data_IF_850531440958
#
_entry.id   IF_850531440958
#
_cell.length_a   1.000
_cell.length_b   1.000
_cell.length_c   1.000
_cell.angle_alpha   90.00
_cell.angle_beta   90.00
_cell.angle_gamma   90.00
#
_symmetry.space_group_name_H-M   'P 1'
#
loop_
_entity.id
_entity.type
_entity.pdbx_description
1 polymer ?
#
# COMPACT_ATOMS: atom_id res chain seq x y z
N UNK A 1 -1.66 -11.74 24.67
CA UNK A 1 -3.36 -11.84 24.70
C UNK A 1 -3.42 -12.56 23.58
N UNK A 2 -4.62 -12.95 22.91
CA UNK A 2 -4.61 -14.46 22.83
C UNK A 2 -5.08 -14.26 21.62
N UNK A 3 -4.69 -14.98 20.35
CA UNK A 3 -5.71 -15.41 19.08
C UNK A 3 -6.69 -15.31 19.14
N UNK A 4 -7.58 -15.34 20.13
CA UNK A 4 -9.10 -15.32 20.19
C UNK A 4 -9.61 -13.87 19.68
N UNK A 5 -8.72 -13.01 20.01
CA UNK A 5 -9.34 -10.93 19.74
C UNK A 5 -9.15 -11.31 18.52
N UNK A 6 -8.28 -11.63 17.29
CA UNK A 6 -7.85 -10.88 16.21
C UNK A 6 -8.65 -12.09 15.35
N UNK A 7 -9.37 -13.31 15.90
CA UNK A 7 -10.50 -14.58 15.42
C UNK A 7 -11.71 -13.46 15.35
N UNK A 8 -11.80 -13.19 17.01
CA UNK A 8 -13.04 -12.66 16.63
C UNK A 8 -13.13 -11.41 15.90
N UNK A 9 -11.97 -10.69 15.44
CA UNK A 9 -12.16 -9.23 14.87
C UNK A 9 -12.16 -10.29 13.54
N UNK A 10 -11.86 -10.79 12.66
CA UNK A 10 -12.01 -11.44 11.37
C UNK A 10 -13.29 -11.97 11.33
N UNK A 11 -13.77 -12.31 11.99
CA UNK A 11 -15.57 -13.07 11.98
C UNK A 11 -16.30 -11.38 11.94
N UNK A 12 -16.09 -10.65 12.60
CA UNK A 12 -16.69 -9.42 12.34
C UNK A 12 -16.23 -8.68 10.97
N UNK A 13 -15.41 -8.73 10.91
CA UNK A 13 -15.01 -8.08 9.38
C UNK A 13 -15.44 -8.86 8.44
N UNK A 14 -15.36 -10.14 8.49
CA UNK A 14 -16.31 -11.17 7.29
C UNK A 14 -17.60 -10.55 6.93
N UNK A 15 -18.48 -10.14 8.33
CA UNK A 15 -20.15 -9.26 8.35
C UNK A 15 -19.60 -8.33 7.80
N UNK A 16 -18.63 -7.47 8.14
CA UNK A 16 -18.70 -5.79 7.47
C UNK A 16 -18.61 -6.25 5.69
N UNK A 17 -17.48 -7.28 5.46
CA UNK A 17 -17.29 -6.97 4.00
C UNK A 17 -18.08 -8.06 2.92
N UNK A 18 -19.26 -8.76 4.31
CA UNK A 18 -20.26 -9.15 3.04
C UNK A 18 -21.63 -7.96 2.83
N UNK A 19 -21.42 -6.89 3.55
CA UNK A 19 -22.25 -5.87 3.23
C UNK A 19 -22.08 -5.02 2.33
N UNK A 20 -20.49 -4.49 2.30
CA UNK A 20 -19.69 -3.98 1.51
C UNK A 20 -19.69 -4.76 0.02
N UNK A 21 -20.01 -5.98 -0.09
CA UNK A 21 -20.16 -6.56 -1.60
C UNK A 21 -21.32 -6.05 -2.04
N UNK A 22 -22.63 -6.10 -1.04
CA UNK A 22 -24.30 -5.33 -1.70
C UNK A 22 -24.10 -4.24 -1.80
N UNK A 23 -23.29 -2.92 -0.52
CA UNK A 23 -23.39 -1.88 -1.18
C UNK A 23 -22.22 -1.45 -2.38
N UNK A 24 -21.54 -2.13 -2.75
CA UNK A 24 -20.28 -1.37 -3.52
C UNK A 24 -21.09 -1.57 -4.98
N UNK A 25 -21.55 -3.18 -4.80
CA UNK A 25 -21.81 -3.74 -6.11
C UNK A 25 -20.68 -3.75 -6.81
N UNK A 26 -20.47 -3.34 -8.46
CA UNK A 26 -20.13 -2.84 -9.57
C UNK A 26 -19.37 -1.80 -9.35
N UNK A 27 -19.19 -0.83 -8.34
CA UNK A 27 -18.58 0.48 -8.13
C UNK A 27 -17.19 0.12 -8.07
N UNK A 28 -16.37 1.12 -8.55
CA UNK A 28 -14.98 1.35 -8.33
C UNK A 28 -14.91 2.17 -7.60
N UNK A 29 -14.69 1.60 -6.19
CA UNK A 29 -14.64 2.51 -4.60
C UNK A 29 -13.02 2.91 -4.85
N UNK A 30 -12.85 4.79 -4.25
CA UNK A 30 -11.76 5.38 -4.20
C UNK A 30 -11.77 6.01 -2.44
N UNK A 31 -13.02 6.83 -2.80
CA UNK A 31 -13.26 7.19 -1.13
C UNK A 31 -14.78 7.49 -0.63
N UNK A 32 -14.94 7.52 0.47
CA UNK A 32 -16.57 7.52 1.23
C UNK A 32 -15.94 9.12 1.61
N UNK A 33 -17.35 9.69 1.33
CA UNK A 33 -17.12 11.03 1.92
C UNK A 33 -18.20 10.94 3.56
N UNK A 34 -18.64 12.55 3.80
CA UNK A 34 -19.82 12.67 5.00
C UNK A 34 -21.26 11.29 4.75
N UNK A 35 -21.50 11.30 3.38
CA UNK A 35 -22.94 10.23 3.35
C UNK A 35 -22.41 8.78 3.20
N UNK A 36 -20.85 9.03 3.49
CA UNK A 36 -20.77 7.33 4.03
C UNK A 36 -20.87 5.97 2.92
N UNK A 37 -20.91 6.69 1.52
CA UNK A 37 -21.19 5.55 0.05
C UNK A 37 -19.73 6.61 -0.59
N UNK A 38 -18.87 4.85 -1.11
CA UNK A 38 -17.93 5.09 -1.52
C UNK A 38 -18.79 5.61 -3.12
N UNK A 39 -17.66 6.35 -3.70
CA UNK A 39 -17.65 6.92 -5.39
C UNK A 39 -17.24 5.92 -6.27
N UNK A 40 -17.59 5.92 -7.47
CA UNK A 40 -17.42 5.16 -8.37
C UNK A 40 -16.66 6.08 -9.90
N UNK A 41 -15.24 5.70 -9.53
CA UNK A 41 -14.37 6.40 -10.23
C UNK A 41 -13.70 5.28 -11.27
N UNK A 42 -12.97 5.80 -12.43
CA UNK A 42 -12.50 4.80 -13.60
C UNK A 42 -11.90 3.91 -13.22
N UNK A 43 -11.65 2.88 -13.62
CA UNK A 43 -11.09 1.36 -13.53
C UNK A 43 -9.45 1.60 -13.43
N UNK A 44 -8.97 2.54 -14.44
CA UNK A 44 -7.35 2.90 -14.69
C UNK A 44 -6.95 3.88 -13.31
N UNK A 45 -8.18 3.93 -12.53
CA UNK A 45 -7.94 4.55 -11.58
C UNK A 45 -6.72 3.66 -10.38
N UNK A 46 -5.58 4.73 -9.68
CA UNK A 46 -4.30 3.84 -9.04
C UNK A 46 -4.66 2.58 -7.85
N UNK A 47 -5.91 3.04 -7.05
CA UNK A 47 -7.00 1.93 -6.30
C UNK A 47 -7.98 1.67 -6.52
N UNK A 48 -8.03 0.80 -7.83
CA UNK A 48 -9.10 0.41 -8.08
C UNK A 48 -8.33 -1.19 -7.83
N UNK A 49 -7.10 -1.43 -7.43
CA UNK A 49 -7.06 -2.95 -6.83
C UNK A 49 -7.38 -3.09 -5.56
N UNK A 50 -7.45 -2.42 -4.62
CA UNK A 50 -7.66 -2.53 -3.55
C UNK A 50 -9.18 -2.99 -2.97
N UNK A 51 -10.06 -2.85 -3.38
CA UNK A 51 -11.14 -3.29 -3.32
C UNK A 51 -11.28 -5.23 -3.69
N UNK A 52 -11.03 -5.19 -4.93
CA UNK A 52 -11.05 -6.95 -5.15
C UNK A 52 -9.88 -7.13 -4.27
N UNK A 53 -8.97 -6.65 -4.16
CA UNK A 53 -7.39 -7.35 -3.31
C UNK A 53 -8.43 -7.48 -2.10
N UNK A 54 -9.15 -7.03 -1.14
CA UNK A 54 -10.12 -7.13 0.09
C UNK A 54 -10.99 -8.34 -0.28
N UNK A 55 -11.51 -8.35 -1.36
CA UNK A 55 -12.38 -9.56 -1.44
C UNK A 55 -11.14 -10.88 -2.00
N UNK A 56 -10.07 -10.97 -2.18
CA UNK A 56 -9.69 -12.09 -2.70
C UNK A 56 -9.28 -12.23 -1.16
N UNK A 57 -8.36 -11.52 -0.29
CA UNK A 57 -7.87 -11.91 1.35
C UNK A 57 -8.94 -12.60 1.99
N UNK A 58 -10.09 -12.07 1.89
CA UNK A 58 -11.27 -12.40 2.39
C UNK A 58 -11.54 -13.67 1.38
N UNK A 59 -11.59 -14.44 0.43
CA UNK A 59 -11.55 -15.44 0.29
C UNK A 59 -10.77 -16.40 -0.05
N UNK A 60 -9.63 -15.86 0.77
CA UNK A 60 -8.57 -17.23 0.79
C UNK A 60 -8.48 -17.42 2.52
N UNK A 61 -8.97 -16.28 3.47
CA UNK A 61 -9.34 -16.19 4.98
C UNK A 61 -10.49 -17.02 5.25
N UNK A 62 -11.68 -17.24 4.45
CA UNK A 62 -13.20 -17.42 4.90
C UNK A 62 -13.50 -18.86 3.93
N UNK A 63 -12.84 -18.86 2.54
CA UNK A 63 -13.31 -20.31 1.78
C UNK A 63 -14.34 -19.50 0.83
N UNK A 64 -15.19 -18.57 1.58
CA UNK A 64 -16.74 -18.67 0.66
C UNK A 64 -16.58 -17.88 -0.96
N UNK A 65 -17.28 -18.55 -1.61
CA UNK A 65 -17.39 -18.23 -3.01
C UNK A 65 -17.93 -16.51 -3.45
N UNK A 66 -19.04 -16.37 -2.42
CA UNK A 66 -19.40 -14.89 -2.49
C UNK A 66 -17.91 -13.91 -3.08
N UNK A 67 -16.83 -14.22 -2.11
CA UNK A 67 -15.88 -13.30 -2.06
C UNK A 67 -14.94 -13.26 -3.67
N UNK A 68 -15.09 -14.22 -3.83
CA UNK A 68 -14.34 -15.11 -5.31
C UNK A 68 -14.81 -14.42 -6.34
N UNK A 69 -16.27 -14.77 -6.48
CA UNK A 69 -17.18 -13.92 -7.26
C UNK A 69 -17.45 -12.73 -7.59
N UNK A 70 -17.40 -12.18 -6.60
CA UNK A 70 -17.48 -10.30 -6.97
C UNK A 70 -15.81 -10.12 -7.11
N UNK A 71 -14.85 -11.10 -7.05
CA UNK A 71 -13.56 -10.40 -7.06
C UNK A 71 -12.44 -11.13 -8.86
N UNK A 72 -13.61 -11.85 -9.26
CA UNK A 72 -13.41 -12.11 -10.53
C UNK A 72 -12.82 -11.73 -11.41
N UNK A 73 -13.65 -10.82 -11.90
CA UNK A 73 -13.47 -10.37 -13.32
C UNK A 73 -12.48 -9.02 -13.31
N UNK A 74 -12.18 -8.60 -11.99
CA UNK A 74 -11.44 -7.07 -11.81
C UNK A 74 -10.20 -7.34 -12.61
N UNK A 75 -9.20 -8.29 -12.77
CA UNK A 75 -7.94 -8.21 -13.66
C UNK A 75 -8.25 -7.93 -14.90
N UNK A 76 -9.59 -8.43 -15.74
CA UNK A 76 -9.66 -8.50 -17.19
C UNK A 76 -10.45 -7.28 -16.97
N UNK A 77 -10.74 -6.12 -16.39
CA UNK A 77 -11.31 -5.35 -16.27
C UNK A 77 -10.11 -4.15 -16.63
N UNK A 78 -9.09 -4.38 -15.76
CA UNK A 78 -8.01 -3.36 -16.34
C UNK A 78 -6.95 -4.21 -16.76
N UNK A 79 -7.08 -5.44 -17.43
CA UNK A 79 -6.47 -5.77 -18.64
C UNK A 79 -6.73 -4.82 -19.80
N UNK A 80 -7.73 -4.52 -19.90
CA UNK A 80 -8.06 -3.34 -21.00
C UNK A 80 -7.58 -2.08 -21.45
N UNK A 81 -7.37 -1.69 -20.48
CA UNK A 81 -6.17 -0.42 -20.46
C UNK A 81 -4.97 -0.67 -21.24
N UNK A 82 -4.38 -1.87 -21.23
CA UNK A 82 -2.83 -2.29 -21.98
C UNK A 82 -3.28 -2.00 -23.39
N UNK A 83 -4.61 -1.62 -24.17
CA UNK A 83 -4.38 -1.82 -25.37
C UNK A 83 -5.32 -0.16 -25.48
N UNK A 84 -5.55 0.81 -24.38
CA UNK A 84 -5.95 2.02 -24.33
C UNK A 84 -4.70 2.96 -24.60
N UNK A 85 -4.89 4.29 -24.88
CA UNK A 85 -3.91 5.06 -24.89
C UNK A 85 -2.97 5.09 -23.48
N UNK A 86 -1.71 5.31 -23.33
CA UNK A 86 -1.29 4.68 -22.08
C UNK A 86 -0.75 6.01 -21.33
N UNK A 87 -1.67 6.93 -21.61
CA UNK A 87 -1.32 8.28 -21.02
C UNK A 87 -1.83 7.86 -19.03
N UNK A 88 -3.20 7.05 -18.85
CA UNK A 88 -3.97 6.79 -17.59
C UNK A 88 -2.50 5.82 -17.23
N UNK A 89 -2.46 4.91 -17.71
CA UNK A 89 -1.61 3.15 -16.74
C UNK A 89 -0.30 4.32 -16.03
N UNK A 90 -0.17 4.02 -15.12
CA UNK A 90 1.52 4.77 -14.33
C UNK A 90 2.14 3.69 -13.31
N UNK A 91 3.41 3.91 -12.86
CA UNK A 91 4.07 2.91 -11.77
C UNK A 91 3.07 2.80 -10.96
N UNK A 92 1.89 2.82 -10.80
CA UNK A 92 0.76 1.95 -9.87
C UNK A 92 0.14 0.82 -10.21
N UNK A 93 0.77 0.57 -11.24
CA UNK A 93 0.12 -0.99 -11.96
C UNK A 93 1.03 -2.32 -11.11
N UNK A 94 1.66 -1.43 -9.98
CA UNK A 94 1.64 -3.06 -8.79
C UNK A 94 0.77 -2.48 -8.29
N UNK A 95 0.07 -1.59 -7.27
CA UNK A 95 -0.89 -1.61 -6.71
C UNK A 95 -2.46 -2.01 -7.19
N UNK A 96 -2.30 -2.16 -8.63
CA UNK A 96 -3.38 -2.31 -9.44
C UNK A 96 -3.43 -4.33 -9.68
N UNK A 97 -2.56 -4.50 -9.77
CA UNK A 97 -2.10 -6.52 -10.49
C UNK A 97 -2.40 -7.00 -9.38
N UNK A 98 -0.85 -6.38 -8.22
CA UNK A 98 -0.69 -7.40 -7.35
C UNK A 98 -2.16 -7.63 -6.27
N UNK A 99 -3.02 -6.89 -6.22
CA UNK A 99 -3.75 -7.13 -5.20
C UNK A 99 -5.75 -7.77 -6.49
N UNK A 100 -5.15 -8.03 -7.49
CA UNK A 100 -5.99 -8.50 -8.53
C UNK A 100 -5.54 -9.86 -9.38
N UNK A 101 -4.79 -9.58 -10.39
CA UNK A 101 -4.05 -10.73 -11.23
C UNK A 101 -3.22 -11.83 -10.49
N UNK A 102 -2.42 -10.92 -9.50
CA UNK A 102 -0.89 -11.54 -8.76
C UNK A 102 -1.52 -12.75 -7.80
N UNK A 103 -2.51 -12.27 -7.02
CA UNK A 103 -3.43 -12.86 -5.98
C UNK A 103 -4.26 -14.14 -6.27
N UNK A 104 -5.25 -13.82 -7.57
CA UNK A 104 -5.91 -14.75 -7.83
C UNK A 104 -5.50 -16.11 -8.77
N UNK A 105 -3.76 -15.47 -9.61
CA UNK A 105 -3.36 -16.91 -9.95
C UNK A 105 -2.90 -17.47 -8.71
N UNK A 106 -2.11 -16.49 -7.67
CA UNK A 106 -1.71 -17.35 -6.71
C UNK A 106 -2.32 -18.17 -5.77
N UNK A 107 -3.76 -18.15 -5.86
CA UNK A 107 -4.51 -19.07 -4.92
C UNK A 107 -5.21 -19.77 -5.93
N UNK A 108 -5.33 -19.40 -7.11
CA UNK A 108 -6.33 -20.57 -7.94
C UNK A 108 -5.77 -21.48 -8.73
N UNK A 109 -4.66 -20.93 -9.33
CA UNK A 109 -3.93 -20.98 -10.42
C UNK A 109 -4.41 -20.52 -11.89
N UNK A 110 -5.11 -19.98 -11.99
CA UNK A 110 -5.70 -18.93 -13.23
C UNK A 110 -4.31 -18.50 -13.90
N UNK A 111 -4.28 -19.04 -15.21
CA UNK A 111 -3.34 -18.54 -16.40
C UNK A 111 -3.67 -17.73 -17.28
N UNK A 112 -4.56 -16.99 -16.78
CA UNK A 112 -4.57 -15.22 -17.76
C UNK A 112 -4.54 -14.47 -16.72
N UNK A 113 -4.70 -14.56 -15.20
CA UNK A 113 -4.38 -14.21 -13.98
C UNK A 113 -2.81 -13.96 -13.96
N UNK A 114 -2.23 -15.03 -14.51
CA UNK A 114 -0.85 -15.13 -14.56
C UNK A 114 -0.41 -14.22 -15.44
N UNK A 115 -0.77 -13.98 -17.12
CA UNK A 115 -0.59 -13.53 -18.18
C UNK A 115 -0.48 -12.27 -17.84
N UNK A 116 -1.31 -11.58 -17.36
CA UNK A 116 -1.99 -9.88 -17.21
C UNK A 116 -1.36 -9.92 -15.94
N UNK A 117 -0.62 -10.51 -14.71
CA UNK A 117 0.06 -10.00 -13.99
C UNK A 117 1.48 -10.11 -14.51
N UNK A 118 2.33 -10.68 -15.53
CA UNK A 118 3.75 -10.80 -15.92
C UNK A 118 3.30 -9.32 -17.47
N UNK A 119 2.23 -8.96 -18.06
CA UNK A 119 2.13 -7.97 -18.41
C UNK A 119 2.51 -6.58 -17.75
N UNK A 120 1.90 -6.77 -16.68
CA UNK A 120 1.61 -5.31 -15.60
C UNK A 120 3.23 -5.23 -15.22
N UNK A 121 3.77 -6.37 -15.07
CA UNK A 121 5.50 -6.25 -14.96
C UNK A 121 6.25 -5.98 -15.76
N UNK A 122 5.64 -6.16 -17.31
CA UNK A 122 6.79 -5.93 -18.06
C UNK A 122 6.26 -4.37 -18.45
N UNK A 123 5.09 -3.65 -18.01
CA UNK A 123 4.80 -2.28 -18.48
C UNK A 123 5.22 -1.26 -17.26
N UNK A 124 5.06 -1.91 -16.09
CA UNK A 124 5.87 -1.23 -14.38
C UNK A 124 8.03 -1.01 -14.97
N UNK A 125 8.26 -2.62 -15.69
CA UNK A 125 10.11 -2.18 -15.95
C UNK A 125 10.02 -1.97 -17.16
N UNK A 126 9.36 -1.64 -18.55
CA UNK A 126 9.38 -0.54 -19.33
C UNK A 126 9.29 1.01 -19.02
N UNK A 127 9.28 1.30 -17.79
CA UNK A 127 9.25 3.27 -17.37
C UNK A 127 10.71 2.90 -16.57
N UNK A 128 11.57 1.91 -15.87
CA UNK A 128 12.54 2.06 -15.90
C UNK A 128 14.37 3.35 -16.44
N UNK A 129 14.42 4.20 -15.99
CA UNK A 129 15.31 4.91 -16.25
C UNK A 129 16.96 4.55 -16.30
N UNK A 130 17.40 4.07 -16.95
CA UNK A 130 18.88 3.33 -16.45
C UNK A 130 19.75 4.48 -15.93
N UNK A 131 19.81 5.45 -16.50
CA UNK A 131 20.66 6.33 -16.26
C UNK A 131 20.34 6.83 -14.68
N UNK A 132 19.21 7.39 -14.65
CA UNK A 132 18.96 7.25 -13.42
C UNK A 132 18.60 6.29 -11.93
N UNK A 133 18.80 5.09 -12.63
CA UNK A 133 18.29 4.20 -11.96
C UNK A 133 16.87 4.15 -10.65
N UNK A 134 15.97 4.81 -11.63
CA UNK A 134 14.83 4.76 -11.10
C UNK A 134 13.60 4.47 -11.53
N UNK A 135 12.37 4.31 -11.36
CA UNK A 135 11.13 3.78 -11.96
C UNK A 135 10.28 5.40 -12.11
N UNK A 136 10.02 5.55 -13.46
CA UNK A 136 9.34 6.91 -14.01
C UNK A 136 7.91 6.85 -12.82
N UNK A 137 7.94 7.66 -11.96
CA UNK A 137 5.98 7.45 -11.40
C UNK A 137 5.32 7.84 -12.44
N UNK A 138 4.79 9.24 -12.67
CA UNK A 138 3.95 9.87 -13.44
C UNK A 138 4.12 10.18 -14.87
N UNK A 139 3.36 10.20 -15.83
CA UNK A 139 3.62 10.32 -17.07
C UNK A 139 3.75 11.75 -17.26
N UNK A 140 3.55 12.03 -18.81
CA UNK A 140 3.59 13.67 -19.26
C UNK A 140 5.15 13.64 -19.67
N UNK A 141 5.69 14.95 -19.06
CA UNK A 141 6.65 15.72 -18.85
C UNK A 141 7.55 15.21 -17.48
N UNK A 142 6.54 14.41 -16.91
CA UNK A 142 7.32 14.13 -15.31
C UNK A 142 8.33 12.85 -15.32
N UNK A 143 9.09 13.15 -16.59
CA UNK A 143 10.28 12.02 -16.87
C UNK A 143 11.38 11.39 -15.38
N UNK A 144 11.49 12.48 -14.95
CA UNK A 144 12.69 12.09 -13.54
C UNK A 144 11.55 11.91 -12.36
N UNK A 145 10.24 12.32 -12.46
CA UNK A 145 10.06 12.15 -10.89
C UNK A 145 9.88 10.61 -10.64
N UNK A 146 10.73 10.44 -9.15
CA UNK A 146 9.80 9.22 -8.60
C UNK A 146 9.35 9.27 -7.08
N UNK A 147 8.39 8.85 -6.94
CA UNK A 147 7.41 8.84 -5.94
C UNK A 147 7.76 7.45 -4.80
N UNK A 148 7.72 7.52 -3.17
CA UNK A 148 7.61 6.61 -2.69
C UNK A 148 6.98 5.65 -2.69
N UNK A 149 5.44 5.58 -2.77
CA UNK A 149 5.03 4.45 -3.13
C UNK A 149 4.94 3.62 -3.97
N UNK A 150 6.04 4.03 -5.00
CA UNK A 150 6.66 3.03 -6.12
C UNK A 150 7.49 1.99 -5.16
N UNK A 151 8.00 2.09 -4.01
CA UNK A 151 8.37 0.93 -3.35
C UNK A 151 7.67 -0.04 -2.79
N UNK A 152 6.18 0.15 -3.01
CA UNK A 152 4.74 -1.21 -2.51
C UNK A 152 5.03 -1.92 -4.42
N UNK A 153 4.72 -1.01 -5.50
CA UNK A 153 4.97 -1.65 -6.57
C UNK A 153 5.95 -2.51 -7.14
N UNK A 154 6.87 -1.86 -6.67
CA UNK A 154 8.45 -3.05 -6.91
C UNK A 154 8.01 -4.76 -6.40
N UNK A 155 7.46 -4.70 -5.66
CA UNK A 155 6.93 -5.68 -5.24
C UNK A 155 6.12 -7.15 -6.79
N UNK A 156 5.59 -6.43 -7.47
CA UNK A 156 5.29 -6.99 -9.01
C UNK A 156 6.14 -7.12 -9.83
N UNK A 157 7.43 -6.91 -9.27
CA UNK A 157 8.61 -6.91 -10.55
C UNK A 157 9.28 -8.15 -9.70
N UNK A 158 9.75 -8.16 -8.62
CA UNK A 158 10.08 -9.39 -7.87
C UNK A 158 8.71 -10.53 -7.68
N UNK A 159 7.99 -10.78 -7.82
CA UNK A 159 6.74 -11.69 -8.06
C UNK A 159 7.10 -11.90 -9.37
N UNK A 160 7.50 -10.99 -10.38
CA UNK A 160 7.18 -11.19 -11.60
C UNK A 160 8.95 -12.34 -12.41
N UNK A 161 10.13 -11.69 -11.39
CA UNK A 161 11.04 -11.97 -11.45
C UNK A 161 11.34 -13.96 -10.78
N UNK A 162 10.24 -13.83 -10.32
CA UNK A 162 9.78 -15.11 -8.93
C UNK A 162 9.62 -16.67 -10.44
N UNK A 163 8.56 -15.93 -10.61
CA UNK A 163 7.69 -16.66 -11.73
C UNK A 163 8.06 -17.04 -12.97
N UNK A 164 8.46 -15.90 -13.41
CA UNK A 164 9.47 -16.63 -14.69
C UNK A 164 10.82 -16.78 -15.03
N UNK A 165 11.56 -16.55 -13.42
CA UNK A 165 13.31 -16.89 -13.54
C UNK A 165 13.87 -15.54 -14.25
N UNK A 166 13.66 -14.60 -14.68
CA UNK A 166 14.08 -13.54 -15.41
C UNK A 166 14.31 -12.63 -13.95
N UNK A 167 15.83 -12.66 -14.17
CA UNK A 167 16.27 -11.99 -12.75
C UNK A 167 16.21 -9.95 -13.31
N UNK A 168 16.28 -9.62 -14.71
CA UNK A 168 15.92 -8.67 -14.77
C UNK A 168 15.07 -7.60 -14.32
N UNK A 169 13.59 -8.65 -13.66
CA UNK A 169 12.95 -7.82 -13.00
C UNK A 169 13.19 -7.50 -11.32
N UNK A 170 14.28 -8.29 -10.61
CA UNK A 170 14.84 -8.44 -9.88
C UNK A 170 15.33 -7.34 -9.33
N UNK A 171 16.40 -7.00 -10.33
CA UNK A 171 17.82 -5.85 -10.48
C UNK A 171 17.11 -4.70 -10.71
N UNK A 172 15.74 -4.73 -11.74
CA UNK A 172 15.36 -3.01 -11.43
C UNK A 172 14.60 -2.87 -10.11
N UNK A 173 13.99 -3.86 -9.94
CA UNK A 173 13.70 -3.38 -8.17
C UNK A 173 14.47 -2.91 -6.90
N UNK A 174 15.64 -3.29 -7.14
CA UNK A 174 16.84 -3.42 -6.32
C UNK A 174 17.43 -2.29 -6.71
N UNK A 175 17.59 -1.68 -8.01
CA UNK A 175 18.51 -0.77 -8.32
C UNK A 175 17.85 0.38 -8.15
N UNK A 176 15.92 0.55 -8.21
CA UNK A 176 15.08 1.52 -8.21
C UNK A 176 15.08 1.35 -6.45
N UNK A 177 15.15 0.37 -5.34
CA UNK A 177 14.77 0.64 -3.69
C UNK A 177 16.33 1.37 -3.09
N UNK A 178 17.35 0.95 -4.51
CA UNK A 178 18.88 1.77 -3.77
C UNK A 178 18.61 3.49 -4.11
N UNK A 179 18.07 3.99 -5.14
CA UNK A 179 18.27 5.18 -5.43
C UNK A 179 17.05 5.39 -4.47
N UNK A 180 15.63 5.10 -4.03
CA UNK A 180 14.95 5.61 -3.04
C UNK A 180 15.36 5.96 -1.66
N UNK A 181 16.19 4.55 -1.57
CA UNK A 181 17.03 4.42 -0.08
C UNK A 181 17.76 5.47 0.29
N UNK A 182 19.20 6.16 -0.64
CA UNK A 182 19.74 7.14 -0.70
C UNK A 182 19.48 8.48 -0.98
N UNK A 183 18.35 8.92 -1.72
CA UNK A 183 17.55 10.26 -1.78
C UNK A 183 16.48 9.96 -0.87
N UNK A 184 15.44 9.66 -0.89
CA UNK A 184 14.10 8.83 -0.27
C UNK A 184 14.10 9.38 1.00
N UNK A 185 15.21 8.53 1.86
CA UNK A 185 15.02 8.54 3.60
C UNK A 185 16.14 9.54 3.64
N UNK A 186 15.18 10.26 4.90
CA UNK A 186 16.13 11.11 6.09
C UNK A 186 17.00 9.99 7.19
N UNK A 187 18.28 10.96 7.45
CA UNK A 187 18.90 10.50 8.24
C UNK A 187 18.06 10.58 9.35
N UNK A 188 17.24 11.11 10.08
CA UNK A 188 16.31 10.66 10.95
C UNK A 188 15.20 9.78 10.67
N UNK A 189 15.24 9.28 9.57
CA UNK A 189 14.14 8.12 9.24
C UNK A 189 12.53 8.35 8.67
N UNK A 190 12.40 10.41 8.37
CA UNK A 190 11.50 10.46 8.01
C UNK A 190 11.71 10.42 6.44
N UNK A 191 10.64 10.40 5.96
CA UNK A 191 10.66 10.33 3.75
C UNK A 191 10.44 11.49 3.12
N UNK A 192 10.81 11.74 2.05
CA UNK A 192 10.73 12.59 1.23
C UNK A 192 9.10 12.08 0.26
N UNK A 193 8.45 12.89 -0.07
CA UNK A 193 7.86 12.05 -1.40
C UNK A 193 8.14 12.19 -2.69
N UNK A 194 8.35 13.40 -3.60
CA UNK A 194 8.93 13.21 -4.92
C UNK A 194 10.06 13.64 -4.71
N UNK A 195 10.92 12.78 -5.64
CA UNK A 195 12.16 13.29 -5.75
C UNK A 195 11.58 13.36 -7.11
N UNK A 196 12.82 14.79 -8.21
CA UNK A 196 13.13 14.76 -9.34
C UNK A 196 14.52 14.65 -9.67
N UNK A 197 14.81 14.01 -10.82
CA UNK A 197 16.20 14.00 -11.29
C UNK A 197 15.84 14.12 -12.97
N UNK A 198 17.20 14.62 -13.34
CA UNK A 198 17.29 14.56 -14.97
C UNK A 198 17.31 13.57 -15.42
N UNK A 199 16.46 13.52 -16.31
CA UNK A 199 16.31 12.22 -17.04
C UNK A 199 17.26 11.77 -18.24
N UNK A 200 17.83 12.30 -18.91
CA UNK A 200 19.04 12.13 -20.25
C UNK A 200 20.11 12.05 -19.05
N UNK A 201 20.41 12.35 -18.13
CA UNK A 201 21.72 12.45 -17.13
C UNK A 201 21.67 11.40 -16.07
N UNK A 202 20.15 10.90 -15.45
CA UNK A 202 20.25 10.44 -13.91
C UNK A 202 20.10 11.24 -12.64
N UNK A 203 21.08 12.75 -13.16
CA UNK A 203 21.48 13.44 -12.03
C UNK A 203 20.30 13.66 -11.24
N UNK A 204 20.71 13.90 -9.42
CA UNK A 204 19.58 14.28 -8.68
C UNK A 204 19.32 15.75 -8.36
N UNK A 205 18.17 15.92 -8.66
CA UNK A 205 17.66 17.65 -8.92
C UNK A 205 17.37 18.37 -7.58
N UNK A 206 16.15 17.93 -7.28
CA UNK A 206 15.57 18.61 -5.96
C UNK A 206 14.41 16.99 -5.18
N UNK A 207 14.16 17.62 -3.89
CA UNK A 207 13.11 17.07 -3.16
C UNK A 207 11.74 17.87 -3.64
N UNK A 208 10.85 17.55 -4.49
CA UNK A 208 10.04 18.07 -4.66
C UNK A 208 8.81 18.66 -3.73
N UNK A 209 8.89 17.96 -2.99
CA UNK A 209 7.61 17.65 -2.01
C UNK A 209 6.21 17.25 -2.62
N UNK A 210 5.04 17.45 -2.72
CA UNK A 210 3.88 17.03 -3.07
C UNK A 210 2.89 16.84 -2.20
N UNK A 211 2.30 15.61 -1.58
CA UNK A 211 0.70 15.45 -0.84
C UNK A 211 0.79 16.18 0.33
N UNK A 212 2.34 16.57 1.14
CA UNK A 212 2.68 16.25 2.17
C UNK A 212 2.50 18.02 2.69
N UNK A 213 3.01 18.08 4.03
CA UNK A 213 2.51 19.86 4.50
C UNK A 213 3.38 20.77 3.93
N UNK A 214 4.73 19.96 3.43
CA UNK A 214 6.14 20.63 2.74
C UNK A 214 7.19 19.54 1.76
N UNK A 215 7.39 20.42 1.35
CA UNK A 215 8.80 19.75 1.02
C UNK A 215 9.56 18.73 1.85
N UNK A 216 9.80 19.66 3.29
CA UNK A 216 10.76 19.57 4.72
C UNK A 216 9.75 18.70 5.24
N UNK A 217 8.65 18.07 5.38
CA UNK A 217 7.66 17.73 6.34
C UNK A 217 7.88 16.41 6.04
N UNK A 218 7.02 15.62 6.51
CA UNK A 218 6.82 14.17 6.69
C UNK A 218 5.65 13.60 6.59
N UNK A 219 4.86 13.22 5.31
CA UNK A 219 3.67 12.68 4.66
C UNK A 219 3.59 11.35 5.94
N UNK A 220 2.66 11.56 6.69
CA UNK A 220 2.64 9.98 7.33
C UNK A 220 2.30 8.84 6.66
N UNK A 221 1.46 8.41 5.06
CA UNK A 221 1.23 7.81 4.70
C UNK A 221 2.53 7.03 3.57
N UNK A 222 3.10 8.20 3.25
CA UNK A 222 4.35 8.55 2.53
C UNK A 222 5.65 7.76 3.27
N UNK A 223 5.50 8.14 4.59
CA UNK A 223 6.36 7.11 5.85
C UNK A 223 6.14 5.85 5.77
N UNK A 224 4.49 5.26 5.79
CA UNK A 224 4.36 3.99 5.90
C UNK A 224 4.86 3.22 4.66
N UNK A 225 4.48 3.95 3.29
CA UNK A 225 4.74 3.25 2.23
C UNK A 225 6.68 2.53 2.30
N UNK A 226 7.45 3.63 2.52
CA UNK A 226 8.50 3.41 2.92
C UNK A 226 8.54 2.50 3.76
N UNK A 227 8.24 2.33 5.10
CA UNK A 227 8.38 1.51 5.96
C UNK A 227 7.82 -0.19 5.32
N UNK A 228 6.87 -0.14 4.46
CA UNK A 228 6.30 -1.34 4.21
C UNK A 228 7.36 -2.05 3.08
N UNK A 229 7.96 -0.89 2.25
CA UNK A 229 8.39 -0.94 0.46
C UNK A 229 9.81 -1.67 0.98
N UNK A 230 10.06 -1.12 1.90
CA UNK A 230 12.07 -1.62 2.15
C UNK A 230 11.61 -2.84 2.99
N UNK A 231 10.58 -3.56 3.83
CA UNK A 231 11.07 -4.36 4.51
C UNK A 231 10.74 -5.40 3.72
N UNK A 232 9.51 -5.31 2.91
CA UNK A 232 9.46 -6.36 1.58
C UNK A 232 10.44 -6.37 0.74
N UNK A 233 11.43 -5.08 0.60
CA UNK A 233 12.20 -5.57 -0.74
C UNK A 233 13.50 -6.06 0.13
N UNK A 234 13.89 -6.13 1.37
CA UNK A 234 14.31 -7.04 2.34
C UNK A 234 14.11 -8.16 2.21
N UNK A 235 12.73 -8.71 2.31
CA UNK A 235 12.12 -10.11 2.34
C UNK A 235 12.34 -11.27 0.87
N UNK A 236 12.83 -10.07 -0.02
CA UNK A 236 12.95 -10.43 -1.59
C UNK A 236 14.11 -10.80 -1.94
N UNK A 237 15.45 -10.07 -0.85
CA UNK A 237 16.86 -10.41 -1.39
C UNK A 237 17.55 -10.70 -0.23
N UNK A 238 17.64 -10.69 0.80
CA UNK A 238 18.16 -10.82 2.02
C UNK A 238 18.71 -9.50 2.13
N UNK A 239 19.27 -8.30 1.76
CA UNK A 239 20.16 -7.67 1.82
C UNK A 239 19.63 -6.51 3.12
N UNK A 240 20.69 -6.42 4.10
CA UNK A 240 20.72 -5.97 5.47
C UNK A 240 20.51 -4.35 5.23
N UNK A 241 20.77 -3.83 3.88
CA UNK A 241 20.80 -2.73 4.00
C UNK A 241 19.29 -1.72 4.16
N UNK A 242 18.73 -2.34 3.31
CA UNK A 242 16.96 -2.42 3.55
C UNK A 242 16.50 -2.62 4.68
N UNK A 243 16.67 -3.89 5.29
CA UNK A 243 16.20 -4.17 6.54
C UNK A 243 16.37 -2.91 7.87
N UNK A 244 17.30 -2.18 7.48
CA UNK A 244 17.62 -1.66 7.96
C UNK A 244 17.39 -0.36 7.95
N UNK A 245 17.02 0.16 6.75
CA UNK A 245 16.59 1.26 6.50
C UNK A 245 14.67 1.38 6.81
N UNK A 246 14.54 0.00 6.61
CA UNK A 246 13.10 -0.37 7.07
C UNK A 246 12.78 0.33 8.69
N UNK A 247 13.96 -0.46 9.69
CA UNK A 247 14.05 -0.59 11.15
C UNK A 247 14.09 1.14 11.66
N UNK A 248 14.74 1.86 10.73
CA UNK A 248 14.97 3.22 11.00
C UNK A 248 13.76 3.95 10.74
N UNK A 249 12.88 3.91 9.45
CA UNK A 249 11.22 5.04 9.34
C UNK A 249 10.58 4.17 10.06
N UNK A 250 10.50 2.90 10.71
CA UNK A 250 9.78 1.99 11.72
C UNK A 250 9.79 3.00 13.11
N UNK A 251 11.48 2.96 13.82
CA UNK A 251 11.91 3.98 14.59
C UNK A 251 10.76 5.32 14.71
N UNK A 252 11.26 6.09 13.43
CA UNK A 252 10.88 7.33 13.46
C UNK A 252 8.91 7.27 13.34
N UNK A 253 8.39 6.55 12.51
CA UNK A 253 7.04 6.39 12.45
C UNK A 253 6.56 6.22 13.89
N UNK A 254 6.80 4.98 14.54
CA UNK A 254 6.48 4.79 16.16
C UNK A 254 6.59 6.07 16.70
N UNK A 255 7.57 6.62 16.99
CA UNK A 255 8.02 7.79 17.59
C UNK A 255 7.13 9.27 17.49
N UNK A 256 6.81 9.29 16.38
CA UNK A 256 5.77 10.18 15.84
C UNK A 256 4.54 10.26 15.87
N UNK A 257 4.43 9.00 16.66
CA UNK A 257 1.93 8.59 17.04
C UNK A 257 2.02 9.64 18.10
N UNK A 258 0.93 10.20 17.71
CA UNK A 258 0.11 11.16 18.68
C UNK A 258 -0.58 9.36 19.60
N UNK A 259 -1.22 10.59 21.01
CA UNK A 259 -1.57 9.63 22.03
C UNK A 259 -2.35 8.07 21.51
N UNK A 260 -3.50 8.29 21.04
CA UNK A 260 -4.41 7.35 20.30
C UNK A 260 -3.61 6.63 19.63
N UNK A 261 -2.57 6.77 19.18
CA UNK A 261 -1.35 5.87 18.43
C UNK A 261 -2.01 5.54 16.90
N UNK A 262 -2.39 6.97 16.21
CA UNK A 262 -3.34 7.00 14.74
C UNK A 262 -2.58 8.44 14.05
N UNK A 263 -1.60 8.27 13.44
CA UNK A 263 -0.87 9.81 12.84
C UNK A 263 -1.85 10.47 12.29
N UNK A 264 -1.24 11.84 12.34
CA UNK A 264 -2.04 12.85 11.79
C UNK A 264 -1.43 12.36 10.17
N UNK A 265 -1.57 13.44 9.14
CA UNK A 265 -1.53 13.29 8.05
C UNK A 265 -0.09 13.24 7.70
N UNK A 266 0.01 14.66 8.45
CA UNK A 266 1.91 15.22 8.09
C UNK A 266 2.25 14.88 9.62
N UNK A 267 3.54 14.66 10.25
CA UNK A 267 4.11 14.02 11.23
C UNK A 267 4.91 15.63 11.40
N UNK A 268 5.19 16.46 10.64
CA UNK A 268 5.38 17.98 10.88
C UNK A 268 4.78 18.80 10.43
N UNK A 269 3.67 18.64 11.06
CA UNK A 269 2.79 19.61 11.41
C UNK A 269 3.06 20.86 12.26
N UNK A 270 2.64 22.36 11.92
CA UNK A 270 2.66 23.40 13.23
C UNK A 270 1.42 23.24 13.52
N UNK A 271 1.20 23.49 14.80
CA UNK A 271 -0.27 23.28 15.94
C UNK A 271 -1.42 24.68 14.74
N UNK A 272 -1.92 23.80 14.66
CA UNK A 272 -2.84 24.20 12.77
C UNK A 272 -4.67 23.67 13.13
N UNK A 273 -5.14 24.47 12.71
CA UNK A 273 -6.94 23.84 12.47
C UNK A 273 -6.88 22.20 11.39
N UNK A 274 -5.83 22.44 10.80
CA UNK A 274 -5.36 21.26 10.31
C UNK A 274 -5.24 19.81 10.87
N UNK A 275 -4.92 19.61 12.14
CA UNK A 275 -4.60 18.22 12.69
C UNK A 275 -5.74 16.86 12.31
N UNK A 276 -5.86 16.72 11.04
CA UNK A 276 -6.05 15.71 10.88
C UNK A 276 -5.67 14.12 10.66
N UNK A 277 -6.54 13.45 10.59
CA UNK A 277 -5.50 12.22 11.20
C UNK A 277 -5.26 11.32 9.80
N UNK A 278 -4.87 10.79 9.80
CA UNK A 278 -4.54 9.81 8.31
C UNK A 278 -4.72 8.00 8.81
N UNK A 279 -6.00 7.63 9.26
CA UNK A 279 -5.89 5.88 9.24
C UNK A 279 -5.38 5.07 8.14
N UNK A 280 -5.39 5.59 7.03
CA UNK A 280 -4.57 5.06 6.06
C UNK A 280 -2.78 4.02 6.36
N UNK A 281 -2.88 5.56 6.78
CA UNK A 281 -0.93 5.57 6.50
C UNK A 281 -0.93 4.23 8.11
N UNK A 282 -1.94 4.78 9.09
CA UNK A 282 -2.14 3.62 10.33
C UNK A 282 -2.25 2.09 10.03
N UNK A 283 -2.86 2.10 8.99
CA UNK A 283 -2.81 0.73 8.40
C UNK A 283 -2.12 -0.34 7.57
N UNK A 284 -1.31 0.82 6.78
CA UNK A 284 -0.01 0.29 6.43
C UNK A 284 0.94 0.10 7.17
N UNK A 285 1.27 0.90 8.13
CA UNK A 285 2.46 0.65 8.51
C UNK A 285 2.05 -0.65 9.69
N UNK A 286 1.02 -0.66 10.16
CA UNK A 286 1.04 -2.10 10.67
C UNK A 286 1.09 -3.01 10.42
N UNK A 287 0.74 -3.14 8.68
CA UNK A 287 1.43 -4.50 8.11
C UNK A 287 3.06 -4.51 7.91
N UNK A 288 3.47 -3.03 7.99
CA UNK A 288 5.05 -3.20 7.81
C UNK A 288 5.83 -3.71 8.83
N UNK A 289 5.20 -3.05 9.99
CA UNK A 289 5.55 -3.26 11.37
C UNK A 289 5.51 -5.21 11.66
N UNK A 290 4.59 -5.54 11.13
CA UNK A 290 4.22 -6.75 11.70
C UNK A 290 5.19 -7.88 10.95
N UNK A 291 5.85 -7.57 9.48
CA UNK A 291 6.87 -8.13 8.63
C UNK A 291 7.95 -7.73 9.17
N UNK A 292 8.13 -6.86 10.17
CA UNK A 292 9.46 -6.55 10.34
C UNK A 292 9.85 -7.50 12.32
N UNK A 293 8.22 -7.59 12.60
CA UNK A 293 8.60 -8.49 13.82
C UNK A 293 8.58 -9.78 13.71
N UNK A 294 8.44 -10.23 12.70
CA UNK A 294 8.64 -11.61 12.35
C UNK A 294 10.41 -11.76 11.83
N UNK A 295 10.81 -11.47 11.19
CA UNK A 295 12.26 -10.91 10.96
C UNK A 295 13.95 -10.73 11.71
N UNK A 296 13.18 -9.43 12.37
CA UNK A 296 14.06 -9.08 13.32
C UNK A 296 14.78 -10.41 14.63
N UNK A 297 15.50 -10.30 15.04
CA UNK A 297 15.70 -11.33 16.14
C UNK A 297 15.21 -11.22 17.51
N UNK A 298 14.77 -11.94 18.23
CA UNK A 298 13.54 -12.06 19.43
C UNK A 298 13.72 -10.50 20.20
N UNK A 299 15.15 -9.91 20.40
CA UNK A 299 15.45 -9.00 21.43
C UNK A 299 14.27 -7.43 20.92
N UNK A 300 14.54 -7.49 19.75
CA UNK A 300 14.02 -6.37 19.06
C UNK A 300 12.14 -6.73 18.42
N UNK A 301 11.99 -7.90 18.60
CA UNK A 301 10.60 -8.33 17.98
C UNK A 301 9.23 -7.37 18.87
N UNK A 302 9.41 -7.52 19.86
CA UNK A 302 8.42 -6.75 20.95
C UNK A 302 8.25 -5.44 20.42
N UNK A 303 8.62 -4.63 20.21
CA UNK A 303 9.22 -3.16 20.01
C UNK A 303 7.95 -3.02 18.61
N UNK A 304 8.61 -3.85 17.56
CA UNK A 304 7.44 -3.61 16.11
C UNK A 304 5.97 -4.49 16.84
N UNK A 305 5.92 -5.52 16.87
CA UNK A 305 4.91 -6.31 17.06
C UNK A 305 3.68 -5.19 18.24
N UNK A 306 4.52 -4.90 19.52
CA UNK A 306 3.86 -4.31 20.52
C UNK A 306 3.14 -2.82 19.84
N UNK A 307 4.12 -1.94 19.00
CA UNK A 307 3.25 -0.99 18.14
C UNK A 307 2.50 -1.40 17.20
N UNK A 308 2.45 -2.43 16.43
CA UNK A 308 1.90 -3.03 15.59
C UNK A 308 -0.14 -3.40 16.33
N UNK A 309 0.29 -3.78 16.88
CA UNK A 309 -0.91 -4.01 18.31
C UNK A 309 -1.79 -2.93 18.90
N UNK A 310 -1.22 -2.17 19.20
CA UNK A 310 -1.07 -0.64 19.49
C UNK A 310 -2.24 -0.09 18.78
N UNK A 311 -1.52 0.33 17.35
CA UNK A 311 -2.09 0.96 16.29
C UNK A 311 -3.46 0.51 15.30
N UNK A 312 -3.55 -1.03 15.71
CA UNK A 312 -4.47 -1.71 15.08
C UNK A 312 -5.37 -1.99 16.17
N UNK A 313 -5.27 -2.16 17.24
CA UNK A 313 -6.58 -1.78 18.05
C UNK A 313 -7.34 -0.47 18.42
N UNK A 314 -6.30 0.76 17.99
CA UNK A 314 -6.93 2.21 18.18
C UNK A 314 -7.76 2.19 16.94
N UNK A 315 -7.73 1.74 15.66
CA UNK A 315 -8.10 1.85 14.51
C UNK A 315 -9.38 1.28 14.61
N UNK A 316 -9.13 -0.39 15.22
CA UNK A 316 -10.76 -1.02 15.57
C UNK A 316 -11.46 -0.71 16.01
N UNK A 317 -11.22 0.20 17.49
CA UNK A 317 -11.90 0.63 18.81
C UNK A 317 -12.61 1.62 18.69
N UNK A 318 -12.11 2.73 18.05
CA UNK A 318 -11.80 4.28 17.75
C UNK A 318 -12.69 4.86 16.41
N UNK A 319 -12.11 4.08 15.05
CA UNK A 319 -12.12 4.53 13.82
C UNK A 319 -13.04 3.78 13.04
N UNK A 320 -13.14 2.80 13.16
CA UNK A 320 -13.87 1.30 12.58
C UNK A 320 -15.49 1.85 12.69
N UNK A 321 -16.06 1.51 11.52
CA UNK A 321 -17.78 2.10 10.98
C UNK A 321 -18.60 0.93 11.76
N UNK A 322 -18.52 -0.07 12.92
CA UNK A 322 -18.56 -1.15 13.25
C UNK A 322 -20.85 -0.39 13.87
N UNK A 323 -20.68 0.48 14.25
CA UNK A 323 -22.20 1.16 14.54
C UNK A 323 -22.53 1.79 13.47
N UNK A 324 -22.46 2.02 12.16
CA UNK A 324 -22.76 2.65 11.21
C UNK A 324 -22.89 1.85 10.26
N UNK A 325 -23.97 0.91 9.96
CA UNK A 325 -24.46 -0.17 8.98
C UNK A 325 -24.63 0.37 7.46
N UNK A 326 -25.02 2.05 7.85
CA UNK A 326 -24.54 2.81 6.15
C UNK A 326 -23.84 3.06 5.93
N UNK A 327 -22.47 3.01 6.40
CA UNK A 327 -21.47 3.67 5.68
C UNK A 327 -20.74 2.79 5.15
N UNK A 328 -20.47 2.24 4.15
CA UNK A 328 -19.65 1.42 3.19
C UNK A 328 -18.04 1.41 3.34
N UNK A 329 -17.83 2.46 3.82
CA UNK A 329 -15.91 1.69 4.53
C UNK A 329 -15.86 1.07 5.81
N UNK A 330 -15.01 0.06 6.36
CA UNK A 330 -14.41 -0.05 7.25
C UNK A 330 -13.75 0.86 8.50
N UNK A 331 -12.85 1.85 7.52
CA UNK A 331 -11.80 3.18 8.61
C UNK A 331 -12.72 4.33 7.93
N UNK A 332 -12.95 5.12 8.95
CA UNK A 332 -13.19 6.64 9.25
C UNK A 332 -11.41 6.93 8.67
N UNK A 333 -11.56 8.90 8.34
CA UNK A 333 -10.68 10.10 9.06
C UNK A 333 -8.81 9.52 8.72
N UNK A 334 -9.42 8.99 7.09
CA UNK A 334 -8.21 9.13 6.22
C UNK A 334 -7.92 10.58 5.11
N UNK A 335 -6.82 10.59 5.37
CA UNK A 335 -6.38 11.57 4.45
C UNK A 335 -5.44 11.65 2.99
N UNK A 336 -6.21 12.11 2.30
CA UNK A 336 -5.63 11.49 0.54
C UNK A 336 -4.59 12.47 0.94
N UNK A 337 -4.86 14.27 1.11
CA UNK A 337 -3.51 14.71 0.65
C UNK A 337 -3.61 16.30 1.58
N UNK A 338 -2.70 16.81 2.03
CA UNK A 338 -2.74 18.19 2.39
C UNK A 338 -3.87 19.40 1.80
N UNK A 339 -4.60 18.68 0.63
CA UNK A 339 -5.44 20.13 -0.21
C UNK A 339 -6.86 18.69 -1.09
N UNK A 340 -6.71 17.69 -0.38
CA UNK A 340 -7.71 16.63 -1.20
C UNK A 340 -7.77 15.30 -0.25
N UNK A 341 -9.28 15.15 -0.40
CA UNK A 341 -9.61 13.84 0.68
C UNK A 341 -9.28 13.49 1.40
N UNK A 342 -9.53 14.91 2.24
CA UNK A 342 -9.31 15.77 3.60
C UNK A 342 -10.43 14.81 4.79
N UNK A 343 -9.90 13.81 5.79
CA UNK A 343 -11.02 13.35 6.83
C UNK A 343 -11.98 12.51 5.88
N UNK A 344 -12.00 11.91 5.49
CA UNK A 344 -12.98 10.72 4.46
C UNK A 344 -12.49 9.82 4.75
N UNK A 345 -13.27 8.35 4.47
CA UNK A 345 -12.73 6.85 4.37
C UNK A 345 -11.88 6.32 3.33
N UNK A 346 -10.51 5.84 2.87
CA UNK A 346 -9.81 5.81 2.03
C UNK A 346 -10.16 4.12 1.47
N UNK A 347 -10.21 3.67 0.56
CA UNK A 347 -10.46 1.77 0.25
C UNK A 347 -8.98 1.01 0.47
N UNK A 348 -7.63 2.18 0.23
CA UNK A 348 -6.56 1.17 0.42
C UNK A 348 -6.52 1.40 2.41
N UNK A 349 -7.10 2.44 2.78
CA UNK A 349 -6.76 1.94 4.08
C UNK A 349 -7.40 0.71 4.57
N UNK A 350 -8.87 0.67 4.27
CA UNK A 350 -9.84 -0.64 4.43
C UNK A 350 -8.79 -2.10 4.45
N UNK A 351 -8.40 -1.72 2.72
CA UNK A 351 -7.11 -2.90 2.21
C UNK A 351 -6.48 -3.39 3.37
N UNK A 352 -5.68 -2.21 3.89
CA UNK A 352 -4.51 -2.88 4.52
C UNK A 352 -4.87 -2.92 5.68
N UNK A 353 -6.01 -2.58 6.66
CA UNK A 353 -6.68 -2.83 7.75
C UNK A 353 -6.82 -4.57 7.58
N UNK A 354 -7.48 -4.71 6.53
CA UNK A 354 -8.22 -6.05 6.45
C UNK A 354 -6.83 -7.12 6.67
N UNK A 355 -5.44 -6.86 5.51
CA UNK A 355 -4.06 -7.07 5.44
C UNK A 355 -3.32 -7.75 7.19
N UNK A 356 -3.66 -6.84 7.43
CA UNK A 356 -2.92 -6.67 9.08
C UNK A 356 -3.66 -7.28 9.74
N UNK A 357 -5.24 -7.41 9.91
CA UNK A 357 -5.97 -8.56 10.52
C UNK A 357 -5.58 -10.01 10.45
N UNK A 358 -6.06 -10.00 8.81
CA UNK A 358 -5.71 -11.48 8.08
C UNK A 358 -4.07 -12.17 8.60
N UNK A 359 -2.94 -11.38 8.94
CA UNK A 359 -1.39 -11.71 8.87
C UNK A 359 -1.91 -11.89 10.11
N UNK A 360 -2.18 -11.47 11.14
CA UNK A 360 -2.40 -11.67 12.67
C UNK A 360 -3.33 -12.90 12.67
N UNK A 361 -4.15 -13.50 11.89
CA UNK A 361 -4.77 -14.67 11.92
C UNK A 361 -4.39 -15.87 11.12
N UNK A 362 -3.10 -15.52 10.42
CA UNK A 362 -1.88 -16.78 9.44
C UNK A 362 -2.25 -16.43 8.22
N UNK A 363 -2.23 -15.49 7.52
CA UNK A 363 -2.56 -15.26 5.65
C UNK A 363 -1.07 -15.28 5.85
N UNK A 364 -0.64 -15.85 4.44
CA UNK A 364 0.47 -16.41 4.41
C UNK A 364 0.81 -15.99 2.57
N UNK A 365 -0.23 -15.65 1.93
CA UNK A 365 -0.01 -15.06 0.64
C UNK A 365 1.16 -13.59 0.04
N UNK A 366 0.92 -13.26 1.03
CA UNK A 366 2.02 -11.80 0.96
C UNK A 366 2.32 -11.21 -0.31
N UNK A 367 1.55 -11.00 -0.73
CA UNK A 367 1.05 -9.75 -2.05
C UNK A 367 2.41 -8.56 -2.59
N UNK A 368 2.22 -8.23 -1.33
CA UNK A 368 2.89 -6.96 -1.10
C UNK A 368 4.08 -6.79 -0.30
#
# INVERSE_FOLDING_TARGET
MTSSYWQELMCRLDTKVEQMVEQIGDKCPHFAGKDGKFDDISSDWWTTGFWPGILWIMHDMTGKDLYKEAAWHWDGTLEEWFIKPTVEMHHDVGFQFLPTAVIKHTITGDEDALRRGIEAANFLAARYNPAGKFIRAWNEDKYGWVIIDCMLNISLLFWASKVTGDPRYKHIAISHAETTMQYGIREDGSTKHILSFDAETGAYIENFGGQGYSPESSWSRGTAWGLYGFINTYRHTGDERFLNTAKRIAHYFISALPEDQVPYWDFRLADDERMFRDSSAASIAVSGLLELAEIVPVGEKSLYANAAERILRSLTENYATWEQPEHEAILLHGTGSGTSFIDVSLIYGDYYYIEAVAKLNGWKHRIF
#
